data_IF_019145478344
#
_entry.id   IF_019145478344
#
_cell.length_a   1.000
_cell.length_b   1.000
_cell.length_c   1.000
_cell.angle_alpha   90.00
_cell.angle_beta   90.00
_cell.angle_gamma   90.00
#
_symmetry.space_group_name_H-M   'P 1'
#
loop_
_entity.id
_entity.type
_entity.pdbx_description
1 polymer ?
#
# COMPACT_ATOMS: atom_id res chain seq x y z
N UNK A 1 18.83 20.34 -36.38
CA UNK A 1 17.58 20.50 -35.47
C UNK A 1 16.75 21.75 -36.09
N UNK A 2 16.88 22.97 -36.49
CA UNK A 2 16.49 23.95 -36.95
C UNK A 2 17.03 23.61 -38.16
N UNK A 3 17.27 22.85 -38.76
CA UNK A 3 16.83 22.64 -40.03
C UNK A 3 15.97 21.73 -41.07
N UNK A 4 15.24 20.68 -40.20
CA UNK A 4 14.27 19.87 -40.51
C UNK A 4 12.85 20.24 -39.45
N UNK A 5 12.53 21.71 -39.35
CA UNK A 5 11.10 22.15 -39.18
C UNK A 5 11.04 23.39 -40.16
N UNK A 6 11.87 23.43 -41.20
CA UNK A 6 11.52 23.84 -42.56
C UNK A 6 10.85 23.62 -43.79
N UNK A 7 10.69 21.82 -43.86
CA UNK A 7 10.21 21.39 -44.81
C UNK A 7 8.77 20.70 -44.39
N UNK A 8 8.31 21.00 -43.09
CA UNK A 8 7.24 21.03 -42.37
C UNK A 8 6.28 22.32 -42.50
N UNK A 9 5.74 23.22 -43.81
CA UNK A 9 4.82 24.14 -43.67
C UNK A 9 3.56 23.90 -43.29
N UNK A 10 3.44 23.07 -42.28
CA UNK A 10 1.74 23.12 -41.38
C UNK A 10 1.92 24.25 -40.71
N UNK A 11 0.88 24.94 -41.33
CA UNK A 11 0.04 26.06 -39.78
C UNK A 11 -0.54 25.37 -38.67
N UNK A 12 -0.16 25.26 -37.92
CA UNK A 12 -1.20 24.74 -36.37
C UNK A 12 -2.31 24.95 -36.81
N UNK A 13 -3.28 24.08 -36.39
CA UNK A 13 -5.16 24.82 -36.36
C UNK A 13 -5.56 25.91 -35.45
N UNK A 14 -5.84 26.37 -35.82
CA UNK A 14 -6.22 27.94 -34.64
C UNK A 14 -7.33 27.31 -33.27
N UNK A 15 -7.81 26.36 -33.86
CA UNK A 15 -8.94 25.66 -32.91
C UNK A 15 -9.40 24.53 -32.90
N UNK A 16 -8.75 23.64 -31.69
CA UNK A 16 -8.88 22.38 -31.25
C UNK A 16 -9.78 21.86 -30.11
N UNK A 17 -10.70 20.70 -31.02
CA UNK A 17 -11.34 20.13 -29.70
C UNK A 17 -10.78 19.32 -29.46
N UNK A 18 -11.01 19.41 -27.75
CA UNK A 18 -10.18 18.47 -26.86
C UNK A 18 -11.65 17.79 -25.90
N UNK A 19 -11.18 16.18 -25.94
CA UNK A 19 -11.65 15.19 -25.62
C UNK A 19 -11.33 14.80 -23.90
N UNK A 20 -12.42 15.18 -23.12
CA UNK A 20 -12.10 15.19 -21.60
C UNK A 20 -12.75 14.14 -20.73
N UNK A 21 -12.20 13.33 -19.62
CA UNK A 21 -12.91 12.99 -18.62
C UNK A 21 -12.55 13.33 -17.04
N UNK A 22 -13.52 14.19 -16.72
CA UNK A 22 -13.46 14.89 -15.58
C UNK A 22 -13.13 13.70 -13.98
N UNK A 23 -12.28 14.05 -13.46
CA UNK A 23 -11.69 13.05 -12.19
C UNK A 23 -11.46 14.02 -11.07
N UNK A 24 -11.93 13.22 -10.27
CA UNK A 24 -11.92 14.43 -9.10
C UNK A 24 -10.24 14.27 -8.40
N UNK A 25 -9.62 15.67 -8.28
CA UNK A 25 -8.56 16.07 -7.55
C UNK A 25 -7.53 15.93 -9.00
N UNK A 26 -7.99 15.31 -10.40
CA UNK A 26 -6.83 15.01 -11.22
C UNK A 26 -7.27 16.51 -12.45
N UNK A 27 -8.38 16.65 -12.85
CA UNK A 27 -9.39 17.02 -13.55
C UNK A 27 -10.68 17.84 -13.47
N UNK A 28 -10.65 18.82 -12.80
CA UNK A 28 -11.99 19.70 -12.58
C UNK A 28 -12.40 20.72 -13.46
N UNK A 29 -13.47 20.54 -13.67
CA UNK A 29 -14.58 21.35 -14.83
C UNK A 29 -15.27 22.33 -14.09
N UNK A 30 -15.76 23.56 -15.01
CA UNK A 30 -17.02 24.44 -14.33
C UNK A 30 -17.82 24.40 -15.43
N UNK A 31 -19.56 24.22 -15.25
CA UNK A 31 -20.39 24.71 -16.40
C UNK A 31 -20.46 26.21 -16.04
N UNK A 32 -20.13 26.87 -17.52
CA UNK A 32 -21.05 27.89 -17.82
C UNK A 32 -22.45 28.39 -17.76
N UNK A 33 -22.96 29.38 -17.45
CA UNK A 33 -24.66 29.33 -17.56
C UNK A 33 -25.32 29.17 -19.36
N UNK A 34 -24.15 29.02 -19.76
CA UNK A 34 -24.90 28.38 -21.28
C UNK A 34 -24.52 27.01 -21.50
N UNK A 35 -24.07 26.13 -20.60
CA UNK A 35 -23.13 24.80 -20.76
C UNK A 35 -22.34 24.75 -21.20
N UNK A 36 -21.82 25.45 -21.41
CA UNK A 36 -20.24 25.41 -22.12
C UNK A 36 -19.33 24.77 -20.74
N UNK A 37 -18.39 24.13 -20.86
CA UNK A 37 -17.25 23.42 -20.46
C UNK A 37 -15.79 23.97 -19.86
N UNK A 38 -15.56 24.64 -18.86
CA UNK A 38 -14.23 25.39 -18.88
C UNK A 38 -13.49 24.31 -17.87
N UNK A 39 -12.11 24.08 -17.88
CA UNK A 39 -11.23 24.13 -16.63
C UNK A 39 -11.66 24.91 -15.40
N UNK A 40 -11.59 23.97 -14.54
CA UNK A 40 -11.86 24.98 -13.07
C UNK A 40 -9.60 24.74 -12.70
N UNK A 41 -9.67 23.63 -12.37
CA UNK A 41 -8.16 22.89 -11.83
C UNK A 41 -7.86 21.61 -11.93
N UNK A 42 -6.39 21.81 -12.45
CA UNK A 42 -5.76 20.34 -12.58
C UNK A 42 -4.60 20.32 -13.33
N UNK A 43 -3.63 19.04 -13.00
CA UNK A 43 -2.49 18.95 -14.23
C UNK A 43 -2.53 18.89 -15.46
N UNK A 44 -3.87 18.59 -15.82
CA UNK A 44 -4.28 18.70 -17.01
C UNK A 44 -4.50 19.80 -17.98
N UNK A 45 -5.28 20.10 -17.47
CA UNK A 45 -5.82 21.41 -17.17
C UNK A 45 -4.50 23.08 -17.52
N UNK A 46 -3.69 22.65 -16.56
CA UNK A 46 -2.77 23.83 -16.81
C UNK A 46 -1.28 23.56 -17.86
N UNK A 47 -1.43 21.99 -17.92
CA UNK A 47 -0.78 21.83 -19.31
C UNK A 47 -1.37 21.81 -20.72
N UNK A 48 -2.50 21.99 -20.86
CA UNK A 48 -3.10 22.66 -22.10
C UNK A 48 -3.19 23.88 -22.06
N UNK A 49 -3.22 24.82 -20.99
CA UNK A 49 -3.52 26.02 -20.84
C UNK A 49 -2.36 26.28 -21.20
N UNK A 50 -1.32 25.94 -20.97
CA UNK A 50 0.11 26.49 -21.47
C UNK A 50 0.42 26.32 -22.73
N UNK A 51 0.00 24.59 -23.09
CA UNK A 51 -0.06 24.59 -24.51
C UNK A 51 -0.20 25.46 -25.23
N UNK A 52 -1.48 26.17 -24.79
CA UNK A 52 -2.69 26.66 -26.04
C UNK A 52 -1.74 28.46 -25.82
N UNK A 53 -1.77 28.73 -24.88
CA UNK A 53 -0.41 30.26 -24.87
C UNK A 53 0.56 30.20 -25.56
N UNK A 54 1.38 29.00 -25.76
CA UNK A 54 2.69 28.61 -26.46
C UNK A 54 2.49 28.40 -28.00
N UNK A 55 1.21 27.95 -28.63
CA UNK A 55 1.01 27.29 -29.69
C UNK A 55 0.08 28.43 -30.21
N UNK A 56 -0.53 29.42 -29.56
CA UNK A 56 -1.83 30.27 -30.06
C UNK A 56 -3.07 29.83 -30.70
N UNK A 57 -3.35 28.43 -30.09
CA UNK A 57 -4.66 27.65 -30.32
C UNK A 57 -5.66 28.08 -29.33
N UNK A 58 -7.17 28.28 -29.67
CA UNK A 58 -8.18 28.30 -28.81
C UNK A 58 -9.09 27.00 -28.77
N UNK A 59 -9.33 26.60 -28.21
CA UNK A 59 -10.04 25.33 -27.99
C UNK A 59 -11.62 25.18 -27.43
N UNK A 60 -12.31 23.91 -26.99
CA UNK A 60 -13.61 24.16 -26.79
C UNK A 60 -13.55 22.49 -26.27
N UNK A 61 -14.11 22.14 -24.65
CA UNK A 61 -14.25 20.81 -24.31
C UNK A 61 -15.24 19.85 -24.25
N UNK A 62 -14.69 18.47 -24.75
CA UNK A 62 -15.63 18.11 -25.28
C UNK A 62 -16.01 16.99 -23.96
N UNK A 63 -17.05 16.35 -23.51
CA UNK A 63 -17.19 15.65 -22.28
C UNK A 63 -17.67 14.30 -22.93
N UNK A 64 -17.15 13.14 -22.34
CA UNK A 64 -18.38 11.94 -23.22
C UNK A 64 -19.30 11.35 -22.37
N UNK A 65 -20.05 11.20 -23.18
CA UNK A 65 -22.04 11.12 -22.74
C UNK A 65 -21.42 9.80 -21.77
N UNK A 66 -21.16 8.54 -21.97
CA UNK A 66 -20.70 7.57 -21.20
C UNK A 66 -19.77 7.26 -19.80
N UNK A 67 -19.24 8.94 -19.67
CA UNK A 67 -17.75 9.24 -18.62
C UNK A 67 -16.81 7.46 -18.61
N UNK A 68 -16.52 6.74 -19.81
CA UNK A 68 -15.47 6.00 -19.98
C UNK A 68 -14.27 6.40 -20.30
N UNK A 69 -13.30 5.82 -19.88
CA UNK A 69 -11.77 6.12 -21.15
C UNK A 69 -11.94 5.51 -22.25
N UNK A 70 -12.31 4.30 -22.27
CA UNK A 70 -12.78 3.61 -23.68
C UNK A 70 -12.48 2.20 -23.83
N UNK A 71 -13.28 1.85 -24.21
CA UNK A 71 -12.89 0.27 -24.71
C UNK A 71 -13.37 -0.08 -25.99
N UNK A 72 -12.96 -0.87 -26.59
CA UNK A 72 -13.14 -1.83 -27.95
C UNK A 72 -14.58 -2.62 -27.55
N UNK A 73 -15.87 -2.00 -28.36
CA UNK A 73 -16.81 -3.20 -28.38
C UNK A 73 -16.38 -4.09 -29.74
N UNK A 74 -17.26 -4.94 -29.48
CA UNK A 74 -17.31 -6.13 -30.70
C UNK A 74 -18.18 -5.94 -32.17
N UNK A 75 -18.41 -4.53 -32.47
CA UNK A 75 -19.13 -3.90 -33.55
C UNK A 75 -17.51 -3.09 -34.32
N UNK A 76 -16.71 -3.26 -33.30
CA UNK A 76 -15.05 -2.60 -33.72
C UNK A 76 -15.23 -0.70 -33.40
N UNK A 77 -16.18 -0.42 -32.74
CA UNK A 77 -16.42 1.07 -32.37
C UNK A 77 -15.81 1.26 -30.85
N UNK A 78 -15.78 2.05 -30.62
CA UNK A 78 -14.74 2.63 -29.29
C UNK A 78 -16.21 3.50 -28.43
N UNK A 79 -16.31 3.07 -26.94
CA UNK A 79 -16.61 3.68 -25.95
C UNK A 79 -15.38 4.95 -25.54
N UNK A 80 -16.20 6.12 -25.00
CA UNK A 80 -15.30 6.88 -24.03
C UNK A 80 -14.88 7.37 -24.78
N UNK A 81 -13.40 8.47 -24.30
CA UNK A 81 -12.65 9.91 -24.74
C UNK A 81 -11.98 9.09 -26.06
N UNK A 82 -11.55 7.82 -26.14
CA UNK A 82 -11.26 6.92 -27.43
C UNK A 82 -12.11 7.02 -28.29
N UNK A 83 -13.44 6.53 -28.01
CA UNK A 83 -14.59 6.54 -28.87
C UNK A 83 -14.48 8.23 -29.76
N UNK A 84 -14.67 9.48 -28.74
CA UNK A 84 -14.76 10.51 -29.34
C UNK A 84 -13.07 11.09 -30.20
N UNK A 85 -12.24 10.52 -29.74
CA UNK A 85 -11.14 10.82 -31.25
C UNK A 85 -11.43 9.71 -32.41
N UNK A 86 -11.44 8.59 -31.83
CA UNK A 86 -12.12 7.67 -33.03
C UNK A 86 -13.17 8.06 -34.34
N UNK A 87 -14.14 8.94 -33.55
CA UNK A 87 -15.49 8.99 -34.45
C UNK A 87 -14.92 10.32 -35.28
N UNK A 88 -13.85 11.18 -34.87
CA UNK A 88 -13.60 12.65 -34.94
C UNK A 88 -14.30 13.78 -34.30
N UNK A 89 -14.75 13.54 -32.99
CA UNK A 89 -16.12 14.36 -32.41
C UNK A 89 -14.63 14.96 -31.42
N UNK A 90 -13.87 14.62 -31.09
CA UNK A 90 -12.71 15.18 -30.78
C UNK A 90 -11.62 15.11 -31.46
N UNK A 91 -10.70 16.36 -31.36
CA UNK A 91 -9.33 16.08 -32.57
C UNK A 91 -8.00 15.52 -31.88
N UNK A 92 -8.09 15.80 -30.26
CA UNK A 92 -7.01 15.74 -29.29
C UNK A 92 -8.09 15.10 -27.88
N UNK A 93 -7.63 13.99 -27.36
CA UNK A 93 -7.92 13.67 -25.91
C UNK A 93 -7.05 13.63 -24.94
N UNK A 94 -7.55 14.57 -23.56
CA UNK A 94 -6.38 14.43 -22.47
C UNK A 94 -7.33 13.85 -21.35
N UNK A 95 -6.72 13.18 -20.97
CA UNK A 95 -7.43 12.33 -19.69
C UNK A 95 -6.03 11.52 -18.70
N UNK A 96 -6.16 10.86 -17.26
CA UNK A 96 -5.65 10.06 -17.15
C UNK A 96 -5.38 8.52 -17.14
N UNK A 97 -5.14 8.64 -19.29
CA UNK A 97 -5.24 7.20 -19.90
C UNK A 97 -4.08 6.39 -19.84
N UNK A 98 -4.24 5.25 -19.38
CA UNK A 98 -3.07 4.49 -20.16
C UNK A 98 -3.18 3.79 -21.54
N UNK A 99 -1.69 4.40 -21.60
CA UNK A 99 -1.19 3.48 -23.83
C UNK A 99 -1.60 2.10 -23.33
N UNK A 100 -2.35 1.58 -24.09
CA UNK A 100 -2.28 0.00 -24.59
C UNK A 100 -2.13 -0.29 -26.15
N UNK A 101 -1.55 -1.03 -26.31
CA UNK A 101 -1.63 -1.72 -27.51
C UNK A 101 -2.69 -1.35 -28.42
N UNK A 102 -3.98 -2.02 -27.80
CA UNK A 102 -5.37 -1.93 -28.91
C UNK A 102 -5.42 -0.22 -28.49
N UNK A 103 -5.31 0.73 -27.95
CA UNK A 103 -6.09 1.97 -28.02
C UNK A 103 -5.26 2.41 -29.23
N UNK A 104 -3.92 2.50 -28.62
CA UNK A 104 -2.71 2.81 -29.87
C UNK A 104 -2.97 2.44 -31.16
N UNK A 105 -3.77 1.37 -31.53
CA UNK A 105 -4.15 0.93 -33.30
C UNK A 105 -5.03 1.79 -33.50
N UNK A 106 -5.91 3.08 -32.46
CA UNK A 106 -7.00 3.66 -33.19
C UNK A 106 -6.73 5.27 -33.17
N UNK A 107 -5.38 5.34 -32.21
CA UNK A 107 -5.15 6.60 -31.36
C UNK A 107 -3.66 7.15 -31.00
N UNK A 108 -2.57 7.97 -31.51
CA UNK A 108 -1.65 8.21 -31.54
C UNK A 108 -1.22 8.93 -30.22
N UNK A 109 -0.66 8.21 -29.41
CA UNK A 109 -0.10 8.54 -27.83
C UNK A 109 0.93 9.44 -27.89
N UNK A 110 1.02 10.63 -26.92
CA UNK A 110 2.08 11.14 -26.69
C UNK A 110 2.25 10.46 -24.82
N UNK A 111 3.20 10.64 -24.73
CA UNK A 111 4.18 9.88 -23.65
C UNK A 111 4.73 11.77 -22.55
N UNK A 112 3.58 11.71 -21.94
CA UNK A 112 3.74 13.40 -20.73
C UNK A 112 3.94 12.60 -19.73
N UNK A 113 3.49 11.48 -19.26
CA UNK A 113 3.38 11.20 -17.58
C UNK A 113 3.96 9.32 -17.48
N UNK A 114 4.60 9.27 -16.47
CA UNK A 114 4.76 8.02 -16.15
C UNK A 114 4.02 7.25 -15.37
N UNK A 115 3.56 6.58 -15.80
CA UNK A 115 2.20 5.71 -15.28
C UNK A 115 2.80 4.63 -14.04
N UNK A 116 2.48 5.12 -12.95
CA UNK A 116 2.84 4.06 -11.34
C UNK A 116 1.67 3.05 -11.15
N UNK A 117 1.92 1.77 -11.02
CA UNK A 117 1.39 1.04 -10.36
C UNK A 117 1.15 0.98 -9.16
N UNK A 118 0.71 1.40 -8.55
CA UNK A 118 -0.34 1.08 -7.14
C UNK A 118 -1.14 0.20 -5.87
N UNK A 119 -0.41 -0.20 -5.30
CA UNK A 119 -1.52 -1.18 -4.45
C UNK A 119 -2.38 -0.50 -3.78
N UNK A 120 -3.49 -0.27 -3.51
CA UNK A 120 -4.03 0.33 -2.08
C UNK A 120 -4.39 -1.03 -1.23
N UNK A 121 -4.04 -0.90 -0.04
CA UNK A 121 -4.34 -2.39 1.13
C UNK A 121 -4.96 -1.31 1.92
N UNK A 122 -5.54 -2.21 2.86
CA UNK A 122 -6.30 -1.68 4.22
C UNK A 122 -5.34 -1.47 4.65
N UNK A 123 -5.58 -0.19 5.57
CA UNK A 123 -4.56 -0.16 7.33
C UNK A 123 -4.47 -1.38 7.78
N UNK A 124 -3.55 -1.62 8.60
CA UNK A 124 -3.56 -3.00 9.39
C UNK A 124 -3.67 -2.10 10.40
N UNK A 125 -4.70 -3.25 11.50
CA UNK A 125 -5.11 -3.11 12.68
C UNK A 125 -4.52 -2.38 13.48
N UNK A 126 -5.21 -1.75 14.56
CA UNK A 126 -4.32 -1.56 15.64
C UNK A 126 -4.03 -3.23 16.43
N UNK A 127 -3.01 -3.10 17.16
CA UNK A 127 -2.39 -4.40 18.00
C UNK A 127 -2.63 -3.73 19.16
N UNK A 128 -3.10 -4.43 19.97
CA UNK A 128 -3.26 -3.93 21.68
C UNK A 128 -1.52 -3.83 22.32
N UNK A 129 -1.26 -2.37 22.59
CA UNK A 129 0.10 -2.60 22.92
C UNK A 129 0.74 -3.16 24.55
N UNK A 130 -0.56 -3.26 25.17
CA UNK A 130 -0.51 -3.71 26.61
C UNK A 130 0.25 -5.09 26.71
N UNK A 131 -0.22 -6.58 25.52
CA UNK A 131 -0.14 -7.41 25.46
C UNK A 131 1.19 -7.83 24.69
N UNK A 132 2.09 -6.68 24.27
CA UNK A 132 2.93 -6.64 22.95
C UNK A 132 4.33 -7.50 23.60
N UNK A 133 4.28 -7.24 24.89
CA UNK A 133 5.60 -8.29 25.85
C UNK A 133 5.37 -9.68 25.71
N UNK A 134 4.26 -10.28 25.50
CA UNK A 134 3.37 -11.44 25.23
C UNK A 134 3.55 -12.24 24.22
N UNK A 135 3.71 -11.37 23.20
CA UNK A 135 3.77 -11.87 21.67
C UNK A 135 4.88 -12.38 21.22
N UNK A 136 5.97 -12.37 21.47
CA UNK A 136 7.18 -13.08 21.00
C UNK A 136 7.58 -14.56 21.52
N UNK A 137 6.58 -15.17 22.36
CA UNK A 137 6.34 -16.21 22.15
C UNK A 137 5.15 -16.60 22.16
N UNK A 138 4.58 -17.78 21.63
CA UNK A 138 3.75 -18.83 21.72
C UNK A 138 2.75 -18.93 22.98
N UNK A 139 1.42 -18.85 23.23
CA UNK A 139 1.06 -19.56 24.37
C UNK A 139 1.60 -20.78 24.98
N UNK A 140 1.71 -21.90 24.51
CA UNK A 140 2.56 -22.95 24.40
C UNK A 140 3.56 -22.78 25.32
N UNK A 141 4.85 -21.78 25.10
CA UNK A 141 5.85 -21.78 25.47
C UNK A 141 5.52 -21.30 26.75
N UNK A 142 4.43 -20.35 27.42
CA UNK A 142 4.25 -19.75 28.73
C UNK A 142 3.72 -20.57 29.40
N UNK A 143 2.70 -21.47 28.91
CA UNK A 143 2.50 -23.02 29.74
C UNK A 143 3.54 -23.78 30.12
N UNK A 144 4.44 -23.62 29.36
CA UNK A 144 5.31 -24.67 29.43
C UNK A 144 6.46 -23.96 30.44
N UNK A 145 6.72 -22.78 30.65
CA UNK A 145 7.34 -22.04 31.85
C UNK A 145 6.89 -22.23 33.07
N UNK A 146 5.33 -21.94 33.34
CA UNK A 146 4.36 -21.91 34.20
C UNK A 146 4.32 -23.15 34.77
N UNK A 147 4.33 -24.14 34.01
CA UNK A 147 4.10 -25.70 34.30
C UNK A 147 5.99 -26.10 35.35
N UNK A 148 6.57 -25.70 34.11
CA UNK A 148 7.76 -25.97 34.92
C UNK A 148 7.94 -25.35 36.18
N UNK A 149 7.36 -24.12 36.64
CA UNK A 149 7.83 -23.32 37.87
C UNK A 149 6.67 -24.08 38.67
N UNK A 150 6.07 -24.94 38.77
CA UNK A 150 5.16 -25.88 39.43
C UNK A 150 5.71 -26.78 40.02
N UNK A 151 6.05 -28.22 38.80
CA UNK A 151 6.22 -29.21 38.71
C UNK A 151 8.04 -29.27 39.46
N UNK A 152 8.74 -28.33 39.07
CA UNK A 152 10.45 -28.19 40.03
C UNK A 152 10.29 -28.37 41.48
N UNK A 153 9.96 -27.68 41.80
CA UNK A 153 9.70 -27.07 43.04
C UNK A 153 9.01 -28.83 43.87
N UNK A 154 8.12 -29.60 42.99
CA UNK A 154 7.27 -30.14 43.67
C UNK A 154 8.07 -31.72 43.58
N UNK A 155 8.77 -31.78 42.43
CA UNK A 155 9.77 -32.72 42.06
C UNK A 155 11.24 -32.85 42.90
N UNK A 156 11.19 -31.78 43.62
CA UNK A 156 12.34 -31.16 44.32
C UNK A 156 11.55 -31.69 45.77
N UNK A 157 10.77 -31.28 46.69
CA UNK A 157 10.34 -31.79 47.40
C UNK A 157 9.98 -33.77 47.88
N UNK A 158 9.71 -34.11 46.64
CA UNK A 158 9.85 -35.64 46.71
C UNK A 158 10.85 -36.34 46.72
N UNK A 159 12.13 -35.89 46.39
CA UNK A 159 13.22 -36.01 46.24
C UNK A 159 14.25 -35.95 47.23
N UNK A 160 14.08 -34.76 47.96
CA UNK A 160 14.63 -34.19 49.44
C UNK A 160 14.00 -35.30 50.65
N UNK A 161 15.46 -35.91 51.20
CA UNK A 161 14.69 -35.83 52.63
C UNK A 161 14.80 -35.01 53.82
N UNK A 162 15.04 -33.98 53.84
CA UNK A 162 15.06 -32.64 54.61
C UNK A 162 13.40 -31.78 54.36
N UNK A 163 12.70 -31.41 55.36
CA UNK A 163 11.74 -30.78 55.04
C UNK A 163 12.50 -29.20 55.01
N UNK A 164 12.06 -28.59 53.31
CA UNK A 164 12.17 -27.31 53.37
C UNK A 164 10.31 -26.66 52.89
N UNK A 165 9.73 -25.76 53.28
CA UNK A 165 8.73 -24.97 52.48
C UNK A 165 8.07 -25.44 51.41
N UNK A 166 7.47 -25.60 50.72
CA UNK A 166 6.93 -25.30 49.20
C UNK A 166 6.96 -23.57 48.96
N UNK A 167 6.72 -23.16 49.39
CA UNK A 167 6.76 -21.09 49.14
C UNK A 167 8.17 -21.42 49.33
N UNK A 168 9.23 -21.48 49.59
CA UNK A 168 10.60 -21.35 50.26
C UNK A 168 11.20 -21.71 48.42
N UNK A 169 11.02 -22.90 48.66
CA UNK A 169 11.78 -23.56 46.80
C UNK A 169 10.82 -22.95 46.12
N UNK A 170 9.51 -22.49 45.65
CA UNK A 170 8.91 -22.00 44.66
C UNK A 170 9.59 -20.83 44.62
N UNK A 171 10.08 -20.27 45.84
CA UNK A 171 10.26 -18.86 45.52
C UNK A 171 12.82 -18.60 44.88
N UNK A 172 13.37 -19.50 45.36
CA UNK A 172 14.20 -20.05 45.07
C UNK A 172 14.51 -20.48 43.82
N UNK A 173 13.88 -21.41 43.24
CA UNK A 173 13.78 -21.86 41.44
C UNK A 173 13.66 -20.58 40.84
N UNK A 174 11.99 -19.85 41.47
CA UNK A 174 11.73 -18.53 40.33
C UNK A 174 13.19 -17.67 40.56
N UNK A 175 13.89 -17.35 41.68
CA UNK A 175 14.81 -16.60 41.65
C UNK A 175 15.95 -16.84 40.43
N UNK A 176 16.25 -18.27 40.26
CA UNK A 176 17.25 -19.28 40.13
C UNK A 176 16.67 -18.58 38.61
N UNK A 177 15.56 -19.03 37.62
CA UNK A 177 14.89 -18.50 36.46
C UNK A 177 14.58 -17.50 36.17
N UNK A 178 15.00 -15.95 36.71
CA UNK A 178 15.56 -14.93 36.69
C UNK A 178 16.65 -14.60 36.81
N UNK A 179 17.43 -15.50 36.66
CA UNK A 179 18.87 -14.96 36.44
C UNK A 179 19.29 -14.49 37.88
N UNK A 180 19.01 -14.66 39.23
CA UNK A 180 19.32 -13.55 40.03
C UNK A 180 20.02 -14.87 40.95
N UNK A 181 20.72 -14.97 42.05
CA UNK A 181 21.03 -15.64 42.70
C UNK A 181 20.16 -15.82 44.07
N UNK A 182 19.73 -17.11 43.10
CA UNK A 182 19.12 -18.29 44.08
C UNK A 182 20.17 -19.51 44.64
N UNK A 183 20.84 -19.30 46.08
CA UNK A 183 21.10 -20.55 46.87
C UNK A 183 20.61 -22.05 47.43
N UNK A 184 20.83 -22.88 46.92
CA UNK A 184 20.40 -24.42 47.24
C UNK A 184 21.31 -25.20 47.91
N UNK A 185 21.75 -24.97 49.13
CA UNK A 185 22.54 -25.95 49.54
C UNK A 185 22.30 -27.19 49.48
N UNK A 186 22.53 -28.50 48.69
CA UNK A 186 22.42 -29.89 49.04
C UNK A 186 23.27 -30.74 49.03
N UNK A 187 23.42 -31.52 49.64
CA UNK A 187 24.70 -32.26 49.49
C UNK A 187 24.25 -33.82 48.68
N UNK A 188 23.40 -34.42 48.62
CA UNK A 188 22.52 -35.24 47.60
C UNK A 188 22.89 -35.10 46.35
N UNK A 189 23.52 -35.98 45.68
CA UNK A 189 23.71 -36.03 44.02
C UNK A 189 22.40 -35.83 43.54
N UNK A 190 21.05 -36.12 43.31
CA UNK A 190 20.16 -36.27 43.03
C UNK A 190 19.39 -35.10 43.27
N UNK A 191 19.55 -34.19 43.75
CA UNK A 191 18.92 -32.87 44.24
C UNK A 191 20.09 -31.71 43.35
N UNK A 192 21.65 -32.59 43.34
CA UNK A 192 22.67 -31.76 42.28
C UNK A 192 22.05 -31.57 41.20
N UNK A 193 21.76 -33.29 40.54
CA UNK A 193 21.26 -33.03 39.28
C UNK A 193 19.79 -32.37 39.01
N UNK A 194 19.31 -32.60 39.76
CA UNK A 194 17.73 -31.58 39.12
C UNK A 194 18.34 -29.93 39.43
N UNK A 195 19.06 -29.63 40.52
CA UNK A 195 19.50 -28.05 40.24
C UNK A 195 20.17 -28.30 38.96
N UNK A 196 21.20 -28.73 38.66
CA UNK A 196 21.69 -28.78 37.18
C UNK A 196 20.50 -28.30 35.84
N UNK A 197 19.46 -29.26 35.71
CA UNK A 197 18.82 -29.59 35.23
C UNK A 197 17.88 -28.03 34.65
N UNK A 198 17.76 -27.94 35.66
CA UNK A 198 16.96 -26.28 36.36
C UNK A 198 17.46 -25.02 35.57
N UNK A 199 18.85 -24.91 35.87
CA UNK A 199 19.77 -23.56 35.34
C UNK A 199 20.06 -24.10 34.00
N UNK A 200 20.16 -25.22 33.42
CA UNK A 200 20.48 -25.41 31.91
C UNK A 200 18.69 -25.19 30.98
N UNK A 201 17.88 -25.07 31.87
CA UNK A 201 16.59 -24.79 31.22
C UNK A 201 16.36 -23.32 31.81
N UNK A 202 16.82 -22.70 32.60
CA UNK A 202 16.68 -21.24 32.80
C UNK A 202 17.53 -20.04 32.25
#
# INVERSE_FOLDING_TARGET
MELELSAFNMKFPNFIRIGILPLRHLLEVNYDSKGDVHFKSGVEANFIRVLSEFLGFSYQLVITDDAEWGQMKDDGNWTGIIGLVHRNEADIAIAHLTMSPERSSVADFLFYTVEENSFVTNLPGFVMKSLFYLLPFHTNVWITIISAAIFMPLLFMILRSKALSFHELLFRLFSILLGQQGYIASSELKCRILIGSWIIFS
#
